data_IF_134701495114
#
_entry.id   IF_134701495114
#
_cell.length_a   1.000
_cell.length_b   1.000
_cell.length_c   1.000
_cell.angle_alpha   90.00
_cell.angle_beta   90.00
_cell.angle_gamma   90.00
#
_symmetry.space_group_name_H-M   'P 1'
#
loop_
_entity.id
_entity.type
_entity.pdbx_description
1 polymer ?
#
# COMPACT_ATOMS: atom_id res chain seq x y z
N UNK A 1 -9.70 -17.46 5.97
CA UNK A 1 -10.16 -17.29 6.47
C UNK A 1 -10.02 -15.38 6.55
N UNK A 2 -10.42 -14.34 5.75
CA UNK A 2 -9.83 -13.55 5.70
C UNK A 2 -10.33 -12.55 7.10
N UNK A 3 -9.53 -11.97 7.79
CA UNK A 3 -9.93 -11.19 8.92
C UNK A 3 -9.62 -10.10 8.87
N UNK A 4 -10.79 -8.66 8.95
CA UNK A 4 -10.65 -7.56 8.79
C UNK A 4 -10.56 -6.63 10.18
N UNK A 5 -9.52 -5.98 10.03
CA UNK A 5 -9.38 -5.55 11.28
C UNK A 5 -9.82 -3.64 10.81
N UNK A 6 -10.36 -2.61 11.21
CA UNK A 6 -10.31 -1.60 11.14
C UNK A 6 -10.89 -1.02 12.58
N UNK A 7 -9.53 -0.82 13.25
CA UNK A 7 -9.71 0.13 14.75
C UNK A 7 -9.68 1.44 14.86
N UNK A 8 -8.80 2.13 13.54
CA UNK A 8 -9.53 3.83 13.56
C UNK A 8 -9.05 3.76 12.06
N UNK A 9 -9.72 5.44 12.23
CA UNK A 9 -10.50 6.04 11.06
C UNK A 9 -8.72 6.31 10.06
N UNK A 10 -7.99 5.97 10.65
CA UNK A 10 -6.55 6.08 9.87
C UNK A 10 -5.84 4.53 9.98
N UNK A 11 -6.52 3.72 9.93
CA UNK A 11 -5.55 2.08 9.73
C UNK A 11 -6.81 0.92 9.56
N UNK A 12 -6.35 0.75 8.05
CA UNK A 12 -7.44 -1.00 7.93
C UNK A 12 -6.56 -1.91 8.15
N UNK A 13 -5.86 -3.27 8.29
CA UNK A 13 -5.30 -4.11 8.45
C UNK A 13 -6.38 -5.57 7.92
N UNK A 14 -5.61 -6.40 7.39
CA UNK A 14 -5.68 -7.51 6.47
C UNK A 14 -4.90 -9.01 7.03
N UNK A 15 -5.68 -9.65 7.65
CA UNK A 15 -4.95 -10.82 7.65
C UNK A 15 -5.57 -12.17 6.89
N UNK A 16 -4.65 -13.13 6.52
CA UNK A 16 -5.28 -14.32 6.12
C UNK A 16 -4.27 -15.40 6.41
N UNK A 17 -4.44 -16.79 6.77
CA UNK A 17 -3.91 -17.94 6.14
C UNK A 17 -3.84 -18.42 4.50
N UNK A 18 -2.90 -18.56 3.72
CA UNK A 18 -2.88 -18.74 2.99
C UNK A 18 -2.77 -20.26 2.01
N UNK A 19 -3.35 -21.08 1.35
CA UNK A 19 -3.01 -22.15 0.96
C UNK A 19 -2.16 -23.35 1.59
N UNK A 20 -0.72 -22.57 1.06
CA UNK A 20 0.33 -23.26 1.42
C UNK A 20 0.60 -22.86 2.88
N UNK A 21 -0.39 -22.39 3.87
CA UNK A 21 0.12 -22.84 5.46
C UNK A 21 0.62 -21.23 6.02
N UNK A 22 0.93 -19.98 4.96
CA UNK A 22 1.60 -19.50 5.21
C UNK A 22 0.73 -17.92 5.86
N UNK A 23 0.65 -17.69 6.88
CA UNK A 23 0.49 -16.26 7.38
C UNK A 23 0.72 -15.03 6.61
N UNK A 24 -0.67 -14.17 6.78
CA UNK A 24 -0.11 -12.95 5.93
C UNK A 24 -0.86 -11.24 6.37
N UNK A 25 0.09 -10.28 6.47
CA UNK A 25 -0.64 -9.23 7.52
C UNK A 25 -0.45 -8.26 6.54
N UNK A 26 -1.96 -7.84 6.15
CA UNK A 26 -1.49 -6.45 5.08
C UNK A 26 -1.76 -4.92 5.92
N UNK A 27 -1.19 -4.16 5.86
CA UNK A 27 -1.50 -3.28 6.94
C UNK A 27 -1.79 -1.60 5.96
N UNK A 28 -2.81 -1.03 5.74
CA UNK A 28 -3.39 0.68 5.33
C UNK A 28 -2.84 1.02 6.09
N UNK A 29 -2.01 2.28 6.51
CA UNK A 29 -1.95 3.37 7.07
C UNK A 29 -2.02 4.85 6.68
N UNK A 30 -2.54 5.43 7.15
CA UNK A 30 -3.46 6.94 6.66
C UNK A 30 -2.77 8.05 7.42
N UNK A 31 -1.88 8.95 6.58
CA UNK A 31 -1.37 9.92 7.55
C UNK A 31 -1.68 11.52 6.38
N UNK A 32 -1.82 12.95 7.48
CA UNK A 32 -2.39 13.62 6.71
C UNK A 32 -1.23 14.72 5.84
N UNK A 33 -1.07 14.63 4.47
CA UNK A 33 0.08 15.20 3.89
C UNK A 33 0.31 16.34 4.20
N UNK A 34 -0.14 17.23 5.21
CA UNK A 34 -0.06 18.71 6.03
C UNK A 34 1.21 18.94 6.28
N UNK A 35 2.22 17.12 6.30
CA UNK A 35 3.44 16.95 7.23
C UNK A 35 4.74 16.58 5.91
N UNK A 36 4.10 16.20 4.66
CA UNK A 36 4.80 15.84 3.43
C UNK A 36 4.99 16.42 2.88
N UNK A 37 6.50 17.06 2.70
CA UNK A 37 7.36 17.62 1.86
C UNK A 37 7.01 17.04 0.30
N UNK A 38 6.38 18.17 -0.70
CA UNK A 38 5.81 17.40 -2.01
C UNK A 38 4.47 16.94 -2.22
N UNK A 39 3.74 17.13 -1.92
CA UNK A 39 2.61 16.33 -1.66
C UNK A 39 1.51 17.40 -2.47
N UNK A 40 0.84 16.66 -2.99
CA UNK A 40 0.18 17.27 -4.30
C UNK A 40 -0.93 18.23 -3.35
N UNK A 41 -1.29 19.37 -3.55
CA UNK A 41 -2.17 19.87 -2.95
C UNK A 41 -3.64 19.73 -2.78
N UNK A 42 -4.09 18.90 -3.59
CA UNK A 42 -5.36 17.95 -3.72
C UNK A 42 -5.52 16.80 -2.86
N UNK A 43 -4.23 16.23 -2.65
CA UNK A 43 -4.47 15.16 -1.52
C UNK A 43 -4.15 15.78 0.13
N UNK A 44 -5.14 15.62 0.54
CA UNK A 44 -5.38 15.48 1.94
C UNK A 44 -4.81 14.66 2.61
N UNK A 45 -5.00 13.40 2.31
CA UNK A 45 -4.09 12.20 2.88
C UNK A 45 -3.53 11.30 2.16
N UNK A 46 -2.70 10.81 3.13
CA UNK A 46 -2.11 9.59 2.19
C UNK A 46 -2.27 7.94 2.94
N UNK A 47 -2.06 6.87 2.46
CA UNK A 47 -2.43 6.17 2.47
C UNK A 47 -1.11 5.07 1.93
N UNK A 48 -0.83 3.90 3.61
CA UNK A 48 0.58 3.40 3.13
C UNK A 48 0.52 2.18 3.23
N UNK A 49 1.11 1.64 2.33
CA UNK A 49 1.01 -0.24 2.41
C UNK A 49 2.38 -0.90 3.04
N UNK A 50 2.29 -1.39 4.15
CA UNK A 50 2.85 -2.54 4.92
C UNK A 50 2.12 -4.01 4.68
N UNK A 51 3.53 -4.68 4.55
CA UNK A 51 2.91 -6.25 4.30
C UNK A 51 3.93 -6.83 4.95
N UNK A 52 3.63 -7.87 5.63
CA UNK A 52 4.34 -8.93 6.25
C UNK A 52 4.11 -10.51 6.33
N UNK A 53 4.77 -11.17 6.01
CA UNK A 53 4.44 -13.01 5.57
C UNK A 53 5.09 -13.43 7.03
N UNK A 54 4.23 -13.74 7.60
CA UNK A 54 4.51 -14.49 9.11
C UNK A 54 3.75 -14.02 10.07
N UNK A 55 3.81 -15.13 11.26
CA UNK A 55 2.58 -14.49 12.53
C UNK A 55 2.04 -13.03 12.25
N UNK A 56 1.45 -13.22 13.14
CA UNK A 56 0.21 -11.87 13.97
C UNK A 56 1.12 -11.31 14.67
N UNK A 57 2.05 -12.01 15.85
CA UNK A 57 2.76 -11.55 16.72
C UNK A 57 4.19 -10.88 16.34
N UNK A 58 4.74 -11.60 15.24
CA UNK A 58 5.91 -11.03 14.70
C UNK A 58 6.01 -10.01 14.11
N UNK A 59 4.09 -9.92 12.69
CA UNK A 59 4.24 -8.69 12.67
C UNK A 59 3.57 -7.69 12.84
N UNK A 60 2.86 -7.44 14.10
CA UNK A 60 2.86 -6.54 15.50
C UNK A 60 4.54 -5.85 16.01
N UNK A 61 4.92 -6.71 16.22
CA UNK A 61 6.47 -6.39 16.69
C UNK A 61 6.94 -6.04 15.64
N UNK A 62 7.04 -6.45 14.61
CA UNK A 62 7.84 -5.84 13.13
C UNK A 62 6.75 -4.25 12.85
N UNK A 63 5.68 -4.30 13.17
CA UNK A 63 4.55 -2.95 12.84
C UNK A 63 4.86 -1.65 14.14
N UNK A 64 5.10 -2.73 15.27
CA UNK A 64 5.29 -1.60 16.57
C UNK A 64 6.67 -0.48 16.38
N UNK A 65 7.68 -1.62 16.14
CA UNK A 65 9.09 -1.53 16.58
C UNK A 65 9.65 0.03 15.70
N UNK A 66 9.67 0.04 14.13
CA UNK A 66 9.61 0.86 13.65
C UNK A 66 8.62 2.14 13.42
N UNK A 67 7.64 2.15 14.01
CA UNK A 67 6.89 3.16 14.03
C UNK A 67 6.97 4.67 14.66
N UNK A 68 8.05 4.92 15.64
CA UNK A 68 8.62 5.93 16.18
C UNK A 68 7.94 7.12 15.47
N UNK A 69 8.64 7.05 14.35
CA UNK A 69 8.60 8.29 13.54
C UNK A 69 8.07 8.46 11.69
N UNK A 70 8.09 6.91 11.57
CA UNK A 70 7.75 6.35 9.66
C UNK A 70 7.33 5.84 9.50
N UNK A 71 6.29 5.93 8.16
CA UNK A 71 4.77 5.10 8.05
C UNK A 71 5.78 3.52 7.22
N UNK A 72 5.36 2.83 7.49
CA UNK A 72 5.72 1.43 6.86
C UNK A 72 5.26 1.20 5.19
N UNK A 73 6.86 1.77 4.33
CA UNK A 73 6.77 1.47 3.04
C UNK A 73 7.37 -0.24 2.86
N UNK A 74 6.91 -1.03 3.74
CA UNK A 74 8.07 -2.09 4.02
C UNK A 74 7.38 -3.57 3.66
N UNK A 75 7.76 -4.21 3.19
CA UNK A 75 7.24 -5.98 2.79
C UNK A 75 8.73 -6.91 3.30
N UNK A 76 8.48 -7.51 4.06
CA UNK A 76 8.72 -8.59 4.72
C UNK A 76 8.45 -9.78 4.94
N UNK A 77 9.72 -10.82 4.98
CA UNK A 77 9.07 -12.25 4.84
C UNK A 77 9.22 -12.92 3.80
N UNK A 78 9.10 -14.66 3.68
CA UNK A 78 9.91 -15.60 2.53
C UNK A 78 8.71 -15.31 0.96
N UNK A 79 8.43 -14.25 1.03
CA UNK A 79 8.19 -13.61 -0.43
C UNK A 79 7.89 -14.62 -1.36
N UNK A 80 6.83 -15.40 -1.24
CA UNK A 80 6.22 -16.35 -2.61
C UNK A 80 4.96 -15.58 -3.16
N UNK A 81 5.06 -15.82 -4.47
CA UNK A 81 4.32 -15.64 -5.61
C UNK A 81 2.66 -15.39 -5.14
N UNK A 82 2.25 -16.49 -4.43
CA UNK A 82 0.90 -16.32 -3.72
C UNK A 82 0.71 -15.39 -3.02
N UNK A 83 1.83 -15.13 -2.27
CA UNK A 83 1.31 -14.39 -0.80
C UNK A 83 1.72 -12.66 -1.66
N UNK A 84 2.46 -12.48 -2.64
CA UNK A 84 2.15 -11.34 -3.53
C UNK A 84 1.14 -11.25 -4.31
N UNK A 85 0.38 -11.75 -4.84
CA UNK A 85 -1.10 -11.92 -5.28
C UNK A 85 -1.89 -11.82 -4.68
N UNK A 86 -2.22 -12.11 -3.77
CA UNK A 86 -3.09 -11.86 -2.70
C UNK A 86 -2.90 -10.55 -2.30
N UNK A 87 -2.02 -10.10 -1.62
CA UNK A 87 -1.78 -8.75 -1.08
C UNK A 87 -1.89 -7.61 -2.68
N UNK A 88 -1.52 -7.95 -3.81
CA UNK A 88 -1.80 -6.70 -4.60
C UNK A 88 -3.50 -7.13 -5.46
N UNK A 89 -4.03 -8.10 -5.01
CA UNK A 89 -5.52 -7.90 -5.30
C UNK A 89 -6.45 -6.99 -4.32
N UNK A 90 -6.17 -6.90 -2.84
CA UNK A 90 -6.50 -6.94 -1.72
C UNK A 90 -5.69 -4.95 -1.99
N UNK A 91 -4.76 -5.02 -2.39
CA UNK A 91 -4.11 -3.41 -2.82
C UNK A 91 -5.24 -2.87 -4.32
N UNK A 92 -5.42 -3.38 -4.71
CA UNK A 92 -6.08 -2.93 -5.92
C UNK A 92 -7.61 -2.74 -5.44
N UNK A 93 -8.26 -3.41 -4.40
CA UNK A 93 -9.31 -3.65 -4.07
C UNK A 93 -9.85 -2.06 -3.11
N UNK A 94 -8.16 -2.19 -2.53
CA UNK A 94 -8.60 -0.61 -1.49
C UNK A 94 -8.53 0.57 -2.30
N UNK A 95 -8.03 0.61 -3.37
CA UNK A 95 -7.14 1.79 -4.01
C UNK A 95 -8.29 1.99 -4.78
N UNK A 96 -9.68 1.14 -5.02
CA UNK A 96 -11.21 1.53 -5.34
C UNK A 96 -12.13 1.76 -4.84
N UNK A 97 -11.89 1.94 -3.48
CA UNK A 97 -12.29 2.56 -2.16
C UNK A 97 -11.89 3.59 -1.81
N UNK A 98 -10.51 4.09 -2.11
CA UNK A 98 -10.50 5.63 -1.53
C UNK A 98 -11.22 6.92 -1.99
N UNK A 99 -11.00 8.18 -1.15
CA UNK A 99 -11.87 9.24 -1.05
C UNK A 99 -11.23 9.88 -2.50
N UNK A 100 -11.45 10.79 -3.32
CA UNK A 100 -11.13 11.97 -3.78
C UNK A 100 -10.24 12.34 -3.47
N UNK A 101 -10.08 12.87 -1.78
CA UNK A 101 -8.79 13.93 -1.88
C UNK A 101 -7.69 12.48 -0.84
N UNK A 102 -7.85 11.25 -1.66
CA UNK A 102 -6.30 10.39 -1.03
C UNK A 102 -5.84 9.92 -2.08
N UNK A 103 -4.53 9.21 -1.81
CA UNK A 103 -3.44 8.44 -2.46
C UNK A 103 -2.90 7.44 -1.77
N UNK A 104 -2.87 6.38 -2.35
CA UNK A 104 -2.18 5.58 -1.82
C UNK A 104 -0.88 5.05 -2.35
N UNK A 105 0.36 5.16 -1.62
CA UNK A 105 1.93 4.99 -1.71
C UNK A 105 1.78 3.54 -1.39
N UNK A 106 2.69 3.24 -2.09
CA UNK A 106 3.26 1.68 -1.94
C UNK A 106 4.83 1.87 -1.80
N UNK A 107 5.71 1.95 -1.20
CA UNK A 107 7.35 1.82 -1.43
C UNK A 107 7.69 0.39 -1.39
N UNK A 108 8.97 0.45 -1.86
CA UNK A 108 9.57 -1.00 -2.12
C UNK A 108 10.73 -1.10 -1.46
N UNK A 109 11.79 -1.61 -0.05
CA UNK A 109 12.62 -1.73 -0.13
C UNK A 109 13.67 -2.91 -0.49
N UNK A 110 12.89 -3.72 -1.54
CA UNK A 110 13.66 -5.01 -2.24
C UNK A 110 13.38 -5.10 -3.41
N UNK A 111 14.57 -5.42 -4.43
CA UNK A 111 14.06 -6.26 -6.10
C UNK A 111 13.39 -6.99 -6.43
N UNK A 112 12.75 -8.14 -5.50
CA UNK A 112 12.67 -9.29 -5.82
C UNK A 112 10.92 -8.72 -6.36
N UNK A 113 10.18 -7.65 -5.13
CA UNK A 113 8.94 -7.16 -5.18
C UNK A 113 8.58 -5.64 -5.86
N UNK A 114 9.87 -5.33 -5.98
CA UNK A 114 10.04 -4.54 -7.15
C UNK A 114 9.22 -5.00 -8.85
N UNK A 115 9.93 -6.15 -8.89
CA UNK A 115 9.71 -6.67 -9.92
C UNK A 115 7.76 -7.33 -9.76
N UNK A 116 7.63 -7.87 -8.89
CA UNK A 116 5.67 -7.87 -7.98
C UNK A 116 4.74 -6.83 -8.60
N UNK A 117 5.45 -5.55 -7.91
CA UNK A 117 4.88 -4.29 -8.50
C UNK A 117 4.99 -4.05 -9.47
N UNK A 118 5.76 -3.75 -10.36
CA UNK A 118 5.57 -3.22 -11.69
C UNK A 118 4.33 -3.54 -12.53
N UNK A 119 3.67 -4.98 -11.75
CA UNK A 119 2.14 -5.01 -12.26
C UNK A 119 1.20 -4.11 -11.94
N UNK A 120 1.26 -3.50 -11.02
CA UNK A 120 0.47 -2.69 -10.52
C UNK A 120 0.20 -1.52 -11.74
N UNK A 121 1.28 -1.37 -12.01
CA UNK A 121 1.14 0.15 -13.31
C UNK A 121 0.84 -0.20 -14.35
N UNK A 122 0.09 -1.26 -14.57
CA UNK A 122 -1.24 -1.91 -15.40
C UNK A 122 -2.84 -1.35 -15.21
N UNK A 123 -2.89 -0.88 -13.44
CA UNK A 123 -4.18 -0.66 -13.14
C UNK A 123 -3.92 1.09 -12.82
N UNK A 124 -2.86 1.55 -13.61
CA UNK A 124 -2.80 3.04 -13.36
C UNK A 124 -1.74 3.58 -12.10
N UNK A 125 -1.18 2.57 -11.93
CA UNK A 125 0.24 3.20 -10.49
C UNK A 125 1.05 4.15 -11.43
N UNK A 126 1.63 5.00 -10.87
CA UNK A 126 2.81 5.09 -10.90
C UNK A 126 4.05 5.93 -10.32
N UNK A 127 5.13 5.72 -10.99
CA UNK A 127 6.13 5.73 -10.05
C UNK A 127 6.53 7.28 -9.60
N UNK A 128 6.91 7.65 -7.98
CA UNK A 128 7.88 8.02 -8.13
C UNK A 128 9.12 8.17 -7.67
N UNK A 129 10.13 9.27 -7.77
CA UNK A 129 11.45 8.81 -8.03
C UNK A 129 12.28 10.04 -7.27
N UNK A 130 13.18 9.65 -5.98
CA UNK A 130 14.16 10.66 -5.63
C UNK A 130 14.63 11.41 -6.50
N UNK A 131 15.75 12.46 -6.31
CA UNK A 131 16.27 13.30 -7.17
C UNK A 131 17.72 13.23 -7.53
N UNK A 132 17.95 11.73 -7.69
CA UNK A 132 18.69 10.73 -8.44
C UNK A 132 17.87 10.70 -9.78
N UNK A 133 16.68 10.05 -9.83
CA UNK A 133 16.06 10.01 -10.67
C UNK A 133 15.53 8.17 -10.38
N UNK A 134 15.81 7.78 -9.48
CA UNK A 134 16.03 6.28 -8.88
C UNK A 134 14.39 6.27 -8.66
N UNK A 135 13.38 5.04 -9.16
CA UNK A 135 12.25 4.68 -8.42
C UNK A 135 11.57 4.60 -7.01
N UNK A 136 11.64 4.99 -6.11
CA UNK A 136 11.29 4.89 -4.91
C UNK A 136 9.71 4.51 -4.50
N UNK A 137 8.90 4.85 -5.09
CA UNK A 137 7.29 4.66 -4.78
C UNK A 137 6.38 4.51 -5.47
N UNK A 138 5.60 3.91 -5.61
CA UNK A 138 4.21 3.64 -6.36
C UNK A 138 3.40 4.47 -5.52
N UNK A 139 2.44 5.50 -6.45
CA UNK A 139 1.06 6.10 -5.83
C UNK A 139 0.31 5.30 -6.97
N UNK A 140 -1.62 5.80 -6.42
CA UNK A 140 -2.33 5.86 -7.09
C UNK A 140 -2.92 6.59 -6.80
N UNK A 141 -4.25 7.20 -7.38
CA UNK A 141 -5.52 7.68 -6.72
C UNK A 141 -6.60 7.15 -7.40
N UNK A 142 -7.75 7.21 -6.38
CA UNK A 142 -8.97 6.26 -6.94
C UNK A 142 -9.48 6.85 -8.07
N UNK A 143 -9.84 6.25 -9.06
CA UNK A 143 -9.88 6.81 -10.32
C UNK A 143 -11.57 6.90 -11.27
N UNK A 144 -12.53 6.82 -10.03
CA UNK A 144 -13.32 7.02 -10.18
C UNK A 144 -13.87 8.92 -10.11
N UNK A 145 -12.84 9.25 -9.71
CA UNK A 145 -12.36 10.91 -9.11
C UNK A 145 -11.28 11.50 -10.62
N UNK A 146 -10.16 10.99 -10.03
CA UNK A 146 -8.85 11.25 -10.69
C UNK A 146 -8.44 11.00 -12.51
N UNK A 147 -9.32 10.43 -13.13
CA UNK A 147 -9.69 10.14 -14.77
C UNK A 147 -10.54 11.26 -15.07
N UNK A 148 -10.46 12.47 -16.17
CA UNK A 148 -11.45 12.60 -16.56
C UNK A 148 -12.20 12.13 -17.59
N UNK A 149 -13.67 12.20 -16.42
CA UNK A 149 -14.72 11.44 -17.83
C UNK A 149 -14.67 12.29 -18.64
N UNK A 150 -13.99 11.35 -19.99
CA UNK A 150 -14.27 11.90 -21.39
C UNK A 150 -15.87 12.15 -21.32
N UNK A 151 -15.43 13.90 -21.47
CA UNK A 151 -17.21 14.44 -21.39
C UNK A 151 -17.38 14.11 -23.02
N UNK A 152 -17.95 13.20 -23.35
CA UNK A 152 -19.03 13.05 -24.45
C UNK A 152 -20.54 13.69 -24.31
N UNK A 153 -20.43 14.81 -25.02
CA UNK A 153 -21.39 15.69 -24.92
C UNK A 153 -21.34 16.90 -25.66
#
# INVERSE_FOLDING_TARGET
>A
MLRVYSKRRSEYRLREQLPNGQEVNLYFIRLRTSGIEDADPEISYQWFVGFYIGSRKEANQWFNHRQKNKPKNTVTGNGTLTALRWAMNHILNFAGKMNRNEELIIGWEEVRRKKAYQFLRRYGFIDYYDELGNPTHLGVRNKEYWYPVKGDG
#
